data_IF_335801579405
#
_entry.id   IF_335801579405
#
_cell.length_a   1.000
_cell.length_b   1.000
_cell.length_c   1.000
_cell.angle_alpha   90.00
_cell.angle_beta   90.00
_cell.angle_gamma   90.00
#
_symmetry.space_group_name_H-M   'P 1'
#
loop_
_entity.id
_entity.type
_entity.pdbx_description
1 polymer ?
#
# COMPACT_ATOMS: atom_id res chain seq x y z
N UNK A 1 -67.94 23.26 -31.78
CA UNK A 1 -67.14 23.67 -33.01
C UNK A 1 -65.24 23.53 -32.88
N UNK A 2 -64.85 22.45 -32.66
CA UNK A 2 -63.34 22.41 -32.97
C UNK A 2 -63.22 21.60 -33.75
N UNK A 3 -62.39 22.45 -35.08
CA UNK A 3 -61.46 22.27 -36.57
C UNK A 3 -59.97 21.37 -35.99
N UNK A 4 -60.04 19.89 -36.05
CA UNK A 4 -59.00 19.41 -36.30
C UNK A 4 -57.99 19.53 -37.24
N UNK A 5 -56.63 19.79 -36.75
CA UNK A 5 -55.81 20.13 -37.99
C UNK A 5 -54.65 19.15 -38.13
N UNK A 6 -54.63 18.00 -38.80
CA UNK A 6 -54.06 16.88 -38.97
C UNK A 6 -52.81 17.95 -39.93
N UNK A 7 -51.67 17.72 -39.63
CA UNK A 7 -50.19 17.61 -39.97
C UNK A 7 -48.99 16.57 -39.76
N UNK A 8 -48.99 16.26 -41.20
CA UNK A 8 -48.82 15.43 -41.76
C UNK A 8 -47.42 15.54 -41.73
N UNK A 9 -46.29 14.43 -41.10
CA UNK A 9 -44.75 14.46 -40.98
C UNK A 9 -44.50 13.45 -41.83
N UNK A 10 -43.62 14.27 -42.64
CA UNK A 10 -42.30 13.11 -43.96
C UNK A 10 -41.80 13.08 -43.01
N UNK A 11 -41.53 11.56 -42.99
CA UNK A 11 -40.34 11.32 -42.48
C UNK A 11 -38.80 11.19 -43.60
N UNK A 12 -38.41 12.09 -43.82
CA UNK A 12 -37.14 11.66 -44.70
C UNK A 12 -35.85 10.87 -43.95
N UNK A 13 -35.73 9.64 -44.30
CA UNK A 13 -34.90 8.68 -44.15
C UNK A 13 -33.62 9.33 -44.89
N UNK A 14 -32.38 9.77 -44.19
CA UNK A 14 -31.25 9.86 -44.34
C UNK A 14 -30.36 8.20 -43.73
N UNK A 15 -30.06 7.72 -45.00
CA UNK A 15 -29.37 6.52 -44.58
C UNK A 15 -27.50 7.05 -44.55
N UNK A 16 -27.30 7.46 -43.56
CA UNK A 16 -25.75 7.44 -42.87
C UNK A 16 -24.76 6.51 -43.22
N UNK A 17 -24.35 6.43 -44.50
CA UNK A 17 -22.88 4.98 -44.60
C UNK A 17 -22.31 5.22 -43.51
N UNK A 18 -21.78 4.93 -42.40
CA UNK A 18 -20.94 4.69 -41.78
C UNK A 18 -19.90 4.12 -42.21
N UNK A 19 -18.81 4.82 -42.40
CA UNK A 19 -17.91 3.98 -42.93
C UNK A 19 -16.72 3.86 -41.63
N UNK A 20 -17.09 2.70 -41.49
CA UNK A 20 -15.90 1.95 -40.43
C UNK A 20 -14.43 1.70 -40.75
N UNK A 21 -13.66 3.06 -40.79
CA UNK A 21 -12.33 3.19 -40.73
C UNK A 21 -12.24 2.29 -39.32
N UNK A 22 -11.64 0.41 -39.51
CA UNK A 22 -10.90 0.01 -38.39
C UNK A 22 -9.50 0.65 -38.17
N UNK A 23 -9.85 1.35 -36.85
CA UNK A 23 -8.85 1.76 -35.95
C UNK A 23 -8.05 0.35 -35.44
N UNK A 24 -6.74 0.65 -35.93
CA UNK A 24 -5.95 -0.44 -35.39
C UNK A 24 -5.66 -0.46 -34.09
N UNK A 25 -5.94 -0.96 -32.93
CA UNK A 25 -5.81 -0.76 -31.66
C UNK A 25 -4.36 -1.39 -31.54
N UNK A 26 -3.73 -0.74 -31.58
CA UNK A 26 -1.82 -0.99 -31.28
C UNK A 26 -2.15 -1.73 -29.84
N UNK A 27 -2.12 -2.66 -29.72
CA UNK A 27 -1.76 -2.80 -28.22
C UNK A 27 -0.59 -2.09 -27.44
N UNK A 28 -1.20 -2.11 -26.57
CA UNK A 28 -0.16 -0.73 -25.52
C UNK A 28 0.74 -1.64 -25.16
N UNK A 29 1.91 -0.78 -25.36
CA UNK A 29 3.49 -1.68 -24.96
C UNK A 29 3.07 -2.27 -23.44
N UNK A 30 2.99 -3.95 -23.24
CA UNK A 30 2.59 -4.43 -22.46
C UNK A 30 4.31 -3.72 -21.28
N UNK A 31 4.20 -3.79 -20.25
CA UNK A 31 5.08 -3.67 -19.30
C UNK A 31 6.25 -4.94 -19.45
N UNK A 32 7.68 -4.90 -19.41
CA UNK A 32 8.67 -5.93 -19.41
C UNK A 32 8.50 -6.25 -17.52
N UNK A 33 8.50 -8.00 -17.17
CA UNK A 33 8.85 -8.21 -15.63
C UNK A 33 9.33 -7.41 -14.96
N UNK A 34 10.73 -6.71 -15.57
CA UNK A 34 11.79 -5.59 -14.75
C UNK A 34 10.82 -4.42 -14.08
N UNK A 35 9.99 -3.44 -15.54
CA UNK A 35 9.38 -2.45 -15.42
C UNK A 35 7.95 -2.70 -14.48
N UNK A 36 7.65 -4.15 -14.33
CA UNK A 36 6.18 -4.25 -13.54
C UNK A 36 6.77 -4.42 -11.85
N UNK A 37 7.66 -4.68 -11.81
CA UNK A 37 9.07 -5.07 -10.63
C UNK A 37 8.90 -3.35 -9.86
N UNK A 38 9.30 -2.86 -10.59
CA UNK A 38 10.08 -1.47 -10.64
C UNK A 38 8.59 -0.42 -9.96
N UNK A 39 7.17 -0.80 -11.29
CA UNK A 39 6.45 0.04 -10.90
C UNK A 39 6.06 -0.50 -9.32
N UNK A 40 5.95 -1.71 -8.79
CA UNK A 40 5.00 -2.07 -7.67
C UNK A 40 6.02 -1.44 -6.43
N UNK A 41 7.56 -1.49 -6.44
CA UNK A 41 8.80 -0.67 -5.83
C UNK A 41 8.38 -0.01 -5.45
N UNK A 42 8.28 1.50 -6.48
CA UNK A 42 7.74 2.77 -6.83
C UNK A 42 6.58 3.25 -5.66
N UNK A 43 5.73 1.74 -6.04
CA UNK A 43 4.09 2.13 -5.13
C UNK A 43 4.32 1.73 -3.64
N UNK A 44 5.07 0.91 -3.30
CA UNK A 44 5.01 -0.43 -2.30
C UNK A 44 5.98 0.58 -1.23
N UNK A 45 7.19 1.00 -1.15
CA UNK A 45 8.48 1.18 -0.94
C UNK A 45 8.68 2.35 -0.40
N UNK A 46 8.40 2.75 0.58
CA UNK A 46 8.68 4.41 0.83
C UNK A 46 10.18 4.55 0.45
N UNK A 47 10.71 5.51 -0.55
CA UNK A 47 12.48 5.77 -0.87
C UNK A 47 12.56 6.36 0.08
N UNK A 48 14.32 6.02 0.81
CA UNK A 48 15.18 6.70 1.77
C UNK A 48 14.84 8.19 2.00
N UNK A 49 15.07 8.68 2.86
CA UNK A 49 14.56 10.13 3.48
C UNK A 49 13.22 11.06 2.67
N UNK A 50 12.16 9.68 1.95
CA UNK A 50 10.95 9.87 1.83
C UNK A 50 10.46 10.66 3.60
N UNK A 51 9.57 11.32 3.36
CA UNK A 51 8.65 12.15 4.52
C UNK A 51 7.72 10.84 5.00
N UNK A 52 7.11 10.85 6.62
CA UNK A 52 6.17 10.29 6.96
C UNK A 52 5.00 11.20 6.68
N UNK A 53 5.44 12.41 7.40
CA UNK A 53 3.70 13.05 7.36
C UNK A 53 3.66 13.05 8.75
N UNK A 54 4.49 13.54 9.54
CA UNK A 54 4.55 13.22 11.21
C UNK A 54 6.16 13.44 11.67
N UNK A 55 6.84 14.44 10.55
CA UNK A 55 8.00 15.24 11.26
C UNK A 55 9.22 13.99 11.56
N UNK A 56 8.93 12.92 10.87
CA UNK A 56 10.11 11.74 10.55
C UNK A 56 10.78 11.86 8.75
N UNK A 57 11.84 11.00 8.65
CA UNK A 57 12.29 10.45 7.68
C UNK A 57 12.07 9.19 7.49
N UNK A 58 11.56 8.24 6.66
CA UNK A 58 12.31 6.91 6.65
C UNK A 58 14.06 6.91 6.54
N UNK A 59 14.38 6.92 7.23
CA UNK A 59 16.03 6.40 7.17
C UNK A 59 16.60 5.92 8.85
N UNK A 60 17.76 6.45 8.51
CA UNK A 60 18.56 6.01 10.21
C UNK A 60 17.77 6.57 11.80
N UNK A 61 17.62 7.97 11.18
CA UNK A 61 17.43 8.93 12.00
C UNK A 61 16.12 8.66 12.34
N UNK A 62 14.95 8.49 11.32
CA UNK A 62 13.37 8.40 11.79
C UNK A 62 13.70 7.13 12.37
N UNK A 63 14.56 5.68 12.09
CA UNK A 63 14.30 4.39 12.87
C UNK A 63 14.31 4.70 14.24
N UNK A 64 16.01 5.38 14.46
CA UNK A 64 16.38 5.87 15.84
C UNK A 64 15.32 6.63 16.81
N UNK A 65 14.95 7.26 16.51
CA UNK A 65 13.43 8.27 16.81
C UNK A 65 12.60 7.25 17.60
N UNK A 66 12.01 6.73 16.35
CA UNK A 66 10.93 5.52 16.75
C UNK A 66 11.57 4.83 17.80
N UNK A 67 12.43 4.23 18.25
CA UNK A 67 12.79 3.28 19.41
C UNK A 67 12.92 3.96 20.20
N UNK A 68 13.76 5.10 20.28
CA UNK A 68 13.97 6.47 21.38
C UNK A 68 12.38 6.83 22.11
N UNK A 69 11.13 6.71 21.20
CA UNK A 69 9.70 6.76 21.04
C UNK A 69 9.48 5.78 22.19
N UNK A 70 9.32 4.73 21.52
CA UNK A 70 9.49 3.76 22.45
C UNK A 70 9.57 3.51 23.96
N UNK A 71 10.87 3.62 24.08
CA UNK A 71 11.36 3.74 25.35
C UNK A 71 11.01 4.77 26.55
N UNK A 72 10.13 6.17 25.57
CA UNK A 72 9.74 7.16 26.79
C UNK A 72 8.57 7.09 26.44
N UNK A 73 7.44 6.70 25.63
CA UNK A 73 6.18 6.96 26.07
C UNK A 73 5.13 5.02 26.43
N UNK A 74 4.09 5.63 27.28
CA UNK A 74 3.77 4.48 27.61
C UNK A 74 2.41 4.32 26.82
N UNK A 75 1.82 3.66 27.09
CA UNK A 75 -0.05 3.33 26.21
C UNK A 75 -0.66 3.92 27.37
N UNK A 76 -1.13 4.69 26.69
CA UNK A 76 -2.21 5.94 27.48
C UNK A 76 -3.37 4.58 27.44
N UNK A 77 -4.43 4.53 28.74
CA UNK A 77 -5.76 3.79 28.61
C UNK A 77 -6.79 4.13 27.99
N UNK A 78 -6.71 5.07 27.50
CA UNK A 78 -7.80 5.92 26.25
C UNK A 78 -7.99 5.14 25.02
N UNK A 79 -6.73 4.57 24.77
CA UNK A 79 -6.39 3.64 23.46
C UNK A 79 -5.53 2.61 23.56
N UNK A 80 -5.65 1.81 24.88
CA UNK A 80 -5.02 0.76 25.06
C UNK A 80 -5.79 -0.16 23.81
N UNK A 81 -6.84 -0.28 23.80
CA UNK A 81 -7.27 -0.74 23.02
C UNK A 81 -7.47 -1.01 21.39
N UNK A 82 -7.04 0.25 21.00
CA UNK A 82 -6.80 0.59 19.77
C UNK A 82 -5.16 0.16 19.14
N UNK A 83 -4.06 0.10 20.40
CA UNK A 83 -2.63 0.08 20.32
C UNK A 83 -2.69 -1.50 20.47
N UNK A 84 -3.57 -2.25 20.86
CA UNK A 84 -3.36 -3.90 21.04
C UNK A 84 -3.96 -4.44 19.86
N UNK A 85 -5.09 -3.75 19.23
CA UNK A 85 -5.63 -4.03 17.89
C UNK A 85 -4.55 -4.36 16.75
N UNK A 86 -3.72 -3.41 16.90
CA UNK A 86 -2.37 -3.44 15.97
C UNK A 86 -1.59 -4.39 15.12
N UNK A 87 -1.54 -4.87 13.90
CA UNK A 87 -0.80 -6.02 13.42
C UNK A 87 0.63 -5.62 12.96
N UNK A 88 1.44 -5.93 14.20
CA UNK A 88 2.95 -5.69 13.99
C UNK A 88 3.91 -6.92 13.31
N UNK A 89 3.32 -8.02 12.63
CA UNK A 89 3.70 -8.91 12.17
C UNK A 89 4.77 -8.80 11.63
N UNK A 90 5.97 -9.23 11.97
CA UNK A 90 7.47 -9.13 11.20
C UNK A 90 7.76 -10.04 10.34
N UNK A 91 8.86 -10.09 9.59
CA UNK A 91 9.38 -11.47 8.95
C UNK A 91 9.98 -12.20 9.58
N UNK A 92 10.68 -11.52 10.81
CA UNK A 92 11.89 -12.13 11.52
C UNK A 92 11.64 -12.46 12.77
N UNK A 93 10.03 -12.38 12.89
CA UNK A 93 9.47 -12.55 14.69
C UNK A 93 8.07 -13.71 14.55
N UNK A 94 8.02 -13.97 15.52
CA UNK A 94 6.39 -14.37 15.43
C UNK A 94 5.54 -13.70 16.23
N UNK A 95 5.84 -12.44 17.37
CA UNK A 95 4.95 -11.88 17.65
C UNK A 95 4.02 -10.94 16.65
N UNK A 96 2.55 -11.05 17.21
CA UNK A 96 1.76 -10.74 16.22
C UNK A 96 0.46 -9.46 16.46
N UNK A 97 0.90 -8.64 17.93
CA UNK A 97 0.19 -7.91 18.63
C UNK A 97 1.12 -6.91 19.66
N UNK A 98 1.38 -5.50 19.93
CA UNK A 98 1.95 -4.94 20.42
C UNK A 98 1.64 -5.74 22.20
N UNK A 99 0.60 -5.05 22.42
CA UNK A 99 0.58 -5.56 23.83
C UNK A 99 0.60 -6.51 24.28
N UNK A 100 0.12 -7.89 24.30
CA UNK A 100 0.63 -8.94 24.71
C UNK A 100 2.10 -9.60 24.15
N UNK A 101 2.36 -8.81 23.33
CA UNK A 101 4.06 -9.57 23.32
C UNK A 101 5.28 -8.81 23.28
N UNK A 102 5.00 -7.20 23.36
CA UNK A 102 6.04 -6.48 23.66
C UNK A 102 6.97 -6.49 25.18
N UNK A 103 6.04 -7.67 26.41
CA UNK A 103 7.53 -8.15 27.22
C UNK A 103 8.12 -9.44 26.74
N UNK A 104 7.74 -10.40 25.51
CA UNK A 104 7.88 -10.78 24.91
C UNK A 104 8.75 -10.74 23.55
N UNK A 105 9.06 -9.90 23.35
CA UNK A 105 9.57 -9.43 21.97
C UNK A 105 10.84 -10.02 21.73
N UNK A 106 11.28 -10.39 20.46
CA UNK A 106 12.40 -10.74 20.46
C UNK A 106 13.84 -9.77 21.13
N UNK A 107 13.40 -8.57 21.00
CA UNK A 107 14.07 -7.58 21.32
C UNK A 107 14.87 -6.36 19.89
N UNK A 108 14.22 -7.03 19.28
CA UNK A 108 14.55 -6.45 17.69
C UNK A 108 14.46 -5.20 17.07
N UNK A 109 15.38 -3.74 16.83
CA UNK A 109 14.77 -2.98 16.65
C UNK A 109 13.54 -2.36 15.85
N UNK A 110 13.00 -3.18 14.60
CA UNK A 110 12.22 -3.12 14.19
C UNK A 110 10.83 -3.13 14.90
N UNK A 111 11.00 -4.23 15.91
CA UNK A 111 9.39 -3.90 16.51
C UNK A 111 9.30 -3.17 17.70
N UNK A 112 10.47 -2.57 17.98
CA UNK A 112 10.78 -1.07 19.37
C UNK A 112 9.95 -0.39 18.50
N UNK A 113 10.91 0.21 17.20
CA UNK A 113 10.45 0.96 16.21
C UNK A 113 9.04 1.19 15.84
N UNK A 114 8.49 -0.20 15.87
CA UNK A 114 6.85 -0.01 15.28
C UNK A 114 6.27 0.42 16.73
N UNK A 115 6.55 -0.28 17.94
CA UNK A 115 5.81 -0.18 19.34
C UNK A 115 5.81 1.83 19.30
N UNK A 116 7.29 2.13 18.99
CA UNK A 116 7.14 4.03 19.60
C UNK A 116 6.30 4.68 18.44
N UNK A 117 6.10 4.08 16.97
CA UNK A 117 5.72 4.94 16.01
C UNK A 117 4.12 4.44 16.43
N UNK A 118 3.51 3.64 17.10
CA UNK A 118 2.56 3.19 17.45
C UNK A 118 2.06 4.05 18.69
N UNK A 119 2.61 3.86 19.61
CA UNK A 119 2.46 5.25 20.81
C UNK A 119 2.28 6.50 20.30
N UNK A 120 3.44 6.98 19.43
CA UNK A 120 3.29 8.30 19.10
C UNK A 120 2.24 8.78 18.17
N UNK A 121 1.70 8.25 17.36
CA UNK A 121 0.48 8.07 16.27
C UNK A 121 -0.95 8.24 17.45
N UNK A 122 -1.04 7.17 18.39
CA UNK A 122 -2.50 7.08 18.74
C UNK A 122 -2.30 8.07 19.93
N UNK A 123 -1.06 8.45 20.75
CA UNK A 123 -1.07 9.79 21.63
C UNK A 123 -1.47 10.94 20.96
N UNK A 124 -0.85 11.57 19.41
CA UNK A 124 -1.13 12.48 18.62
C UNK A 124 -2.15 12.80 17.97
N UNK A 125 -3.49 11.46 18.02
CA UNK A 125 -4.56 11.55 17.98
C UNK A 125 -5.12 11.24 16.53
N UNK A 126 -4.16 10.27 15.89
CA UNK A 126 -4.11 9.32 14.84
C UNK A 126 -5.26 7.97 15.07
N UNK A 127 -6.33 7.76 14.43
CA UNK A 127 -6.84 6.44 14.04
C UNK A 127 -6.22 5.62 14.03
N UNK A 128 -6.61 4.32 14.71
CA UNK A 128 -6.16 3.12 14.56
C UNK A 128 -5.83 2.51 13.11
N UNK A 129 -6.90 2.62 11.85
CA UNK A 129 -6.58 2.35 10.92
C UNK A 129 -5.12 3.59 10.06
N UNK A 130 -5.52 4.50 10.14
CA UNK A 130 -4.38 5.70 10.14
C UNK A 130 -2.55 4.85 11.08
N UNK A 131 -2.71 4.98 12.05
CA UNK A 131 -1.70 4.43 12.26
C UNK A 131 -1.36 2.78 12.22
N UNK A 132 -2.22 2.61 11.79
CA UNK A 132 -1.61 0.50 10.85
C UNK A 132 -0.91 1.10 9.73
N UNK A 133 -1.86 2.32 9.16
CA UNK A 133 -1.40 2.60 7.53
C UNK A 133 0.13 2.88 7.59
N UNK A 134 0.58 3.52 8.87
CA UNK A 134 2.06 3.95 9.26
C UNK A 134 2.67 2.67 9.55
N UNK A 135 2.78 1.92 9.87
CA UNK A 135 2.96 0.67 10.84
C UNK A 135 3.73 0.31 9.24
N UNK A 136 2.44 -0.30 8.51
CA UNK A 136 2.84 -1.06 7.00
C UNK A 136 3.68 -0.33 6.36
N UNK A 137 4.21 0.78 6.01
CA UNK A 137 4.94 1.60 5.63
C UNK A 137 6.11 1.49 5.79
N UNK A 138 6.57 1.58 7.68
CA UNK A 138 7.70 1.23 7.87
C UNK A 138 8.07 -0.26 7.96
N UNK A 139 7.11 -1.73 8.00
CA UNK A 139 7.33 -2.82 7.78
C UNK A 139 7.43 -2.96 6.29
N UNK A 140 7.31 -2.50 5.21
CA UNK A 140 7.60 -2.03 3.69
C UNK A 140 9.03 -1.61 3.90
N UNK A 141 9.54 -0.27 4.52
CA UNK A 141 10.99 0.27 4.53
C UNK A 141 11.72 -0.90 5.50
N UNK A 142 11.47 -1.88 6.41
CA UNK A 142 12.33 -2.36 6.61
C UNK A 142 12.73 -3.86 6.12
N UNK A 143 11.24 -4.05 5.41
CA UNK A 143 11.31 -5.41 4.62
C UNK A 143 11.26 -5.24 3.33
N UNK A 144 11.53 -4.52 2.48
CA UNK A 144 11.23 -4.32 1.33
C UNK A 144 10.84 -5.33 0.05
N UNK A 145 12.03 -6.39 0.20
CA UNK A 145 11.79 -7.78 -0.44
C UNK A 145 10.61 -8.50 -0.23
N UNK A 146 10.25 -8.90 1.04
CA UNK A 146 8.94 -9.14 1.63
C UNK A 146 7.97 -8.86 1.20
N UNK A 147 7.62 -7.36 1.34
CA UNK A 147 6.74 -6.67 1.15
C UNK A 147 6.37 -6.75 -0.50
N UNK A 148 7.50 -6.65 -1.23
CA UNK A 148 7.21 -6.76 -3.26
C UNK A 148 6.66 -7.91 -3.08
N UNK A 149 7.51 -9.15 -2.33
CA UNK A 149 7.17 -10.61 -2.69
C UNK A 149 5.49 -10.54 -2.75
N UNK A 150 5.02 -10.28 -1.03
CA UNK A 150 3.79 -10.67 -1.06
C UNK A 150 2.61 -9.95 -1.96
N UNK A 151 2.91 -8.34 -2.38
CA UNK A 151 2.28 -8.11 -3.13
C UNK A 151 2.25 -8.73 -4.70
N UNK A 152 3.48 -8.93 -5.03
CA UNK A 152 2.89 -9.47 -6.37
C UNK A 152 2.50 -11.04 -6.60
N UNK A 153 2.81 -11.53 -5.45
CA UNK A 153 1.55 -13.19 -4.98
C UNK A 153 0.34 -12.25 -5.00
N UNK A 154 -0.06 -11.25 -4.67
CA UNK A 154 -1.38 -11.20 -4.46
C UNK A 154 -2.09 -10.71 -5.85
N UNK A 155 -1.22 -9.84 -6.51
CA UNK A 155 -1.37 -9.34 -8.43
C UNK A 155 -1.53 -10.36 -8.72
N UNK A 156 -0.55 -11.53 -8.91
CA UNK A 156 -0.58 -12.99 -9.65
C UNK A 156 -2.01 -13.16 -9.70
N UNK A 157 -2.46 -13.64 -8.87
CA UNK A 157 -4.11 -14.30 -8.67
C UNK A 157 -4.85 -13.39 -9.74
N UNK A 158 -4.54 -11.94 -9.87
CA UNK A 158 -5.46 -11.54 -10.78
C UNK A 158 -5.08 -11.05 -12.40
N UNK A 159 -3.66 -11.25 -12.39
CA UNK A 159 -3.18 -10.93 -13.27
C UNK A 159 -1.41 -12.01 -13.50
N UNK A 160 -1.67 -12.74 -14.33
CA UNK A 160 -0.58 -13.70 -14.45
C UNK A 160 0.69 -13.75 -14.69
N UNK A 161 0.75 -12.58 -15.27
CA UNK A 161 1.72 -11.38 -16.00
C UNK A 161 2.82 -11.27 -14.73
N UNK A 162 1.84 -10.71 -13.23
CA UNK A 162 2.95 -10.81 -12.46
C UNK A 162 4.16 -12.15 -12.06
N UNK A 163 3.63 -13.20 -12.08
CA UNK A 163 4.61 -14.01 -12.34
C UNK A 163 5.86 -13.86 -12.49
N UNK A 164 6.51 -13.66 -13.55
CA UNK A 164 7.79 -13.18 -14.06
C UNK A 164 8.27 -12.00 -13.45
N UNK A 165 6.83 -11.06 -13.15
CA UNK A 165 8.12 -9.79 -11.88
C UNK A 165 8.31 -10.94 -10.98
N UNK A 166 7.49 -11.52 -10.31
CA UNK A 166 8.40 -12.59 -8.75
C UNK A 166 9.70 -13.03 -9.64
N UNK A 167 9.83 -13.92 -10.51
CA UNK A 167 11.01 -14.75 -10.90
C UNK A 167 12.00 -13.75 -11.29
N UNK A 168 11.93 -12.39 -11.52
CA UNK A 168 12.77 -10.62 -11.84
C UNK A 168 13.00 -10.56 -10.26
N UNK A 169 12.22 -10.44 -9.53
CA UNK A 169 13.00 -10.26 -8.03
C UNK A 169 13.21 -11.38 -7.34
N UNK A 170 13.16 -12.56 -7.92
CA UNK A 170 13.98 -13.56 -7.26
C UNK A 170 15.66 -13.28 -7.75
N UNK A 171 15.90 -13.06 -9.39
CA UNK A 171 17.25 -12.60 -9.55
C UNK A 171 18.24 -11.62 -9.01
N UNK A 172 17.24 -10.78 -8.81
CA UNK A 172 17.71 -9.16 -8.06
C UNK A 172 18.79 -9.44 -6.86
N UNK A 173 19.06 -10.80 -6.14
CA UNK A 173 19.92 -11.50 -5.56
C UNK A 173 18.84 -10.53 -3.53
N UNK A 174 18.91 -11.51 -3.22
CA UNK A 174 18.78 -11.20 -1.33
C UNK A 174 19.91 -10.72 -0.82
N UNK A 175 20.76 -10.54 -0.37
CA UNK A 175 21.45 -10.08 0.73
C UNK A 175 21.52 -11.18 1.58
#
# INVERSE_FOLDING_TARGET
>A
MKRSLRRSVLLLASALAVSSCGARVHPEPSLTPMEMLEAVEAEMIPGEGSDTGYGLAFDEVGYSTLIEWNNHLRPAARWADDYEGLDIRLPCCGAERPFADEERNCGCGHHRALYGAAKHLLEAGYSRSETQTELDRWKAFFFPRETLLAELEARSLEDPAYVEAIEALGERGGC
#
